data_IF_252534339065
#
_entry.id   IF_252534339065
#
_cell.length_a   1.000
_cell.length_b   1.000
_cell.length_c   1.000
_cell.angle_alpha   90.00
_cell.angle_beta   90.00
_cell.angle_gamma   90.00
#
_symmetry.space_group_name_H-M   'P 1'
#
loop_
_entity.id
_entity.type
_entity.pdbx_description
1 polymer ?
#
# COMPACT_ATOMS: atom_id res chain seq x y z
N UNK A 1 6.60 12.51 7.01
CA UNK A 1 5.38 11.68 7.06
C UNK A 1 4.24 12.03 6.39
N UNK A 2 3.78 11.83 4.47
CA UNK A 2 3.18 12.27 4.00
C UNK A 2 2.27 12.41 4.80
N UNK A 3 1.10 13.45 4.30
CA UNK A 3 -0.24 13.88 4.99
C UNK A 3 -1.31 12.61 4.45
N UNK A 4 -2.43 11.93 5.22
CA UNK A 4 -3.19 10.91 4.40
C UNK A 4 -2.55 9.91 4.30
N UNK A 5 -1.09 9.31 4.25
CA UNK A 5 -0.68 8.00 4.26
C UNK A 5 -0.84 7.07 5.39
N UNK A 6 -1.58 6.44 5.66
CA UNK A 6 -1.79 5.20 6.46
C UNK A 6 -1.08 4.32 6.58
N UNK A 7 -0.28 3.26 7.14
CA UNK A 7 0.12 1.97 7.65
C UNK A 7 -0.75 1.43 8.73
N UNK A 8 -1.48 0.08 8.24
CA UNK A 8 -1.89 -0.16 9.23
C UNK A 8 -1.35 -1.97 9.19
N UNK A 9 -0.92 -2.25 10.31
CA UNK A 9 -0.44 -3.54 10.95
C UNK A 9 -1.71 -4.81 10.56
N UNK A 10 -1.81 -5.38 9.52
CA UNK A 10 -2.55 -6.54 8.83
C UNK A 10 -2.52 -7.91 9.82
N UNK A 11 -3.24 -8.52 10.03
CA UNK A 11 -3.38 -9.54 11.33
C UNK A 11 -3.03 -10.55 10.13
N UNK A 12 -1.73 -11.17 10.45
CA UNK A 12 -1.34 -13.37 10.20
C UNK A 12 -2.27 -14.00 11.03
N UNK A 13 -2.58 -15.66 10.58
CA UNK A 13 -2.98 -16.21 11.54
C UNK A 13 -2.27 -17.34 10.94
N UNK A 14 -1.29 -17.76 11.67
CA UNK A 14 -0.56 -18.94 11.43
C UNK A 14 -1.36 -20.65 12.38
N UNK A 15 -0.88 -21.26 11.33
CA UNK A 15 -1.00 -22.36 11.64
C UNK A 15 0.35 -23.41 10.87
N UNK A 16 0.38 -24.98 10.90
CA UNK A 16 0.88 -25.96 10.14
C UNK A 16 0.74 -26.28 9.02
N UNK A 17 -0.17 -25.56 8.76
CA UNK A 17 -0.44 -25.23 7.00
C UNK A 17 0.08 -24.24 6.30
N UNK A 18 0.54 -23.42 6.86
CA UNK A 18 0.50 -21.84 6.33
C UNK A 18 0.19 -20.62 7.15
N UNK A 19 -0.53 -19.86 6.34
CA UNK A 19 -1.04 -18.81 7.24
C UNK A 19 -2.63 -18.23 6.30
N UNK A 20 -3.48 -17.60 7.10
CA UNK A 20 -4.47 -16.40 6.54
C UNK A 20 -3.59 -15.39 6.73
N UNK A 21 -3.68 -14.44 5.71
CA UNK A 21 -3.48 -12.51 5.52
C UNK A 21 -4.69 -12.11 5.28
N UNK A 22 -4.97 -11.19 6.45
CA UNK A 22 -6.29 -10.04 6.05
C UNK A 22 -5.66 -8.82 5.22
N UNK A 23 -6.14 -8.24 4.53
CA UNK A 23 -6.10 -7.10 3.54
C UNK A 23 -6.89 -6.36 3.68
N UNK A 24 -8.12 -6.06 2.63
CA UNK A 24 -9.15 -5.10 2.88
C UNK A 24 -10.02 -5.78 3.46
N UNK A 25 -10.93 -5.29 4.66
CA UNK A 25 -12.68 -5.99 5.22
C UNK A 25 -13.91 -4.49 5.30
N UNK A 26 -14.49 -4.80 4.66
CA UNK A 26 -15.52 -3.89 4.95
C UNK A 26 -15.65 -3.11 5.64
N UNK A 27 -15.50 -3.65 6.99
CA UNK A 27 -15.52 -3.38 8.56
C UNK A 27 -14.76 -2.50 8.71
N UNK A 28 -13.39 -2.62 8.34
CA UNK A 28 -12.14 -1.78 8.32
C UNK A 28 -11.99 -0.26 8.69
N UNK A 29 -12.13 0.67 9.33
CA UNK A 29 -12.21 2.20 9.57
C UNK A 29 -11.44 3.14 8.17
N UNK A 30 -10.55 2.13 7.23
CA UNK A 30 -10.27 2.45 5.69
C UNK A 30 -10.93 2.29 5.01
N UNK A 31 -11.95 1.65 4.61
CA UNK A 31 -12.52 0.90 3.87
C UNK A 31 -13.74 2.18 3.38
N UNK A 32 -13.62 2.33 2.30
CA UNK A 32 -14.82 2.99 1.44
C UNK A 32 -15.86 2.79 0.51
N UNK A 33 -15.43 1.93 -0.32
CA UNK A 33 -16.24 1.15 -0.84
C UNK A 33 -15.16 0.30 -2.16
N UNK A 34 -16.17 -0.73 -2.91
CA UNK A 34 -15.24 -1.53 -3.65
C UNK A 34 -15.26 -0.92 -4.60
N UNK A 35 -14.20 -1.31 -5.59
CA UNK A 35 -14.21 -0.40 -7.24
C UNK A 35 -13.25 -1.65 -7.74
N UNK A 36 -12.47 -1.80 -7.78
CA UNK A 36 -11.22 -3.07 -8.43
C UNK A 36 -10.58 -3.80 -7.41
N UNK A 37 -9.97 -4.59 -7.37
CA UNK A 37 -8.54 -5.51 -6.73
C UNK A 37 -7.61 -6.10 -8.35
N UNK A 38 -6.98 -5.62 -8.22
CA UNK A 38 -5.87 -6.62 -8.85
C UNK A 38 -4.62 -7.03 -8.50
N UNK A 39 -3.64 -7.76 -9.05
CA UNK A 39 -2.20 -8.48 -8.58
C UNK A 39 -0.96 -7.53 -9.26
N UNK A 40 -0.12 -7.45 -9.11
CA UNK A 40 1.00 -7.46 -9.80
C UNK A 40 2.24 -7.80 -8.90
N UNK A 41 2.68 -8.70 -10.40
CA UNK A 41 4.44 -9.04 -9.97
C UNK A 41 5.40 -7.89 -10.24
N UNK A 42 6.78 -8.05 -9.57
CA UNK A 42 7.66 -7.12 -9.68
C UNK A 42 9.40 -7.55 -9.41
N UNK A 43 9.93 -8.41 -10.56
CA UNK A 43 10.80 -8.95 -10.33
C UNK A 43 11.84 -8.51 -9.07
N UNK A 44 12.68 -9.02 -8.84
CA UNK A 44 14.10 -8.54 -7.96
C UNK A 44 14.88 -7.92 -8.25
N UNK A 45 15.23 -6.28 -7.95
CA UNK A 45 16.03 -5.06 -8.64
C UNK A 45 15.51 -4.20 -9.65
N UNK A 46 14.22 -4.88 -9.92
CA UNK A 46 13.39 -4.12 -11.00
C UNK A 46 12.43 -3.07 -10.21
N UNK A 47 12.54 -1.90 -10.81
CA UNK A 47 11.56 -0.85 -10.28
C UNK A 47 10.19 -0.36 -11.13
N UNK A 48 9.48 -0.15 -10.50
CA UNK A 48 7.70 0.19 -11.45
C UNK A 48 7.64 1.54 -10.95
N UNK A 49 7.82 2.62 -12.03
CA UNK A 49 7.28 4.21 -11.10
C UNK A 49 7.91 4.85 -12.57
N UNK A 50 7.40 5.87 -12.28
CA UNK A 50 6.13 7.05 -11.27
C UNK A 50 4.89 6.56 -12.06
N UNK A 51 3.84 6.31 -10.56
CA UNK A 51 2.43 6.14 -11.20
C UNK A 51 1.86 7.15 -10.03
N UNK A 52 0.85 8.30 -11.02
CA UNK A 52 -0.24 9.13 -10.37
C UNK A 52 -1.57 8.56 -10.97
N UNK A 53 -2.51 7.61 -9.53
CA UNK A 53 -4.40 7.69 -9.45
C UNK A 53 -4.69 9.00 -9.24
N UNK A 54 -5.37 9.80 -10.22
CA UNK A 54 -5.78 11.28 -10.52
C UNK A 54 -7.40 11.12 -9.12
N UNK A 55 -8.07 9.95 -9.66
CA UNK A 55 -9.47 9.22 -9.39
C UNK A 55 -9.36 8.02 -8.23
N UNK A 56 -8.27 7.86 -7.47
CA UNK A 56 -8.85 6.38 -6.71
C UNK A 56 -7.60 6.58 -5.42
N UNK A 57 -7.75 6.26 -5.00
CA UNK A 57 -7.29 5.90 -3.28
C UNK A 57 -6.48 4.73 -3.64
N UNK A 58 -5.36 4.14 -3.46
CA UNK A 58 -4.82 2.56 -3.95
C UNK A 58 -4.43 2.13 -2.18
N UNK A 59 -5.04 0.75 -1.83
CA UNK A 59 -4.75 0.32 -0.67
C UNK A 59 -3.75 -1.16 -1.22
N UNK A 60 -2.35 -0.91 -0.50
CA UNK A 60 -0.74 -1.86 -0.63
C UNK A 60 -1.36 -3.04 -0.25
N UNK A 61 -1.10 -4.36 0.13
CA UNK A 61 -0.46 -5.39 0.91
C UNK A 61 0.80 -6.51 -0.07
N UNK A 62 1.56 -6.68 0.42
CA UNK A 62 2.15 -7.40 0.08
C UNK A 62 2.36 -9.01 0.32
N UNK A 63 1.88 -9.48 0.11
CA UNK A 63 1.31 -11.16 0.63
C UNK A 63 2.90 -11.72 0.09
N UNK A 64 3.60 -11.88 -0.54
CA UNK A 64 4.61 -12.39 -0.90
C UNK A 64 5.70 -11.39 -1.16
N UNK A 65 6.73 -11.88 -0.69
CA UNK A 65 8.23 -11.37 -0.95
C UNK A 65 8.46 -9.56 -0.37
N UNK A 66 9.30 -8.97 -0.57
CA UNK A 66 9.37 -7.57 -0.02
C UNK A 66 9.66 -6.49 -1.04
N UNK A 67 9.19 -5.21 -0.93
CA UNK A 67 9.29 -4.29 -1.74
C UNK A 67 9.80 -2.91 -0.83
N UNK A 68 10.54 -2.00 -1.21
CA UNK A 68 10.30 -0.81 -0.88
C UNK A 68 9.49 0.21 -2.17
N UNK A 69 8.57 0.69 -1.06
CA UNK A 69 7.72 1.33 -1.37
C UNK A 69 7.85 2.92 -1.62
N UNK A 70 7.75 3.90 -2.42
CA UNK A 70 8.29 5.06 -2.38
C UNK A 70 7.15 5.51 -2.81
N UNK A 71 6.86 7.00 -2.15
CA UNK A 71 5.39 7.75 -2.25
C UNK A 71 6.67 9.49 -2.36
N UNK A 72 5.96 10.27 -3.04
CA UNK A 72 6.12 11.26 -3.06
C UNK A 72 4.62 12.62 -3.22
N UNK A 73 5.02 13.70 -2.39
CA UNK A 73 3.50 14.24 -2.29
C UNK A 73 3.84 15.45 -2.81
N UNK A 74 2.91 15.47 -4.36
CA UNK A 74 3.53 16.64 -5.17
C UNK A 74 1.99 17.29 -5.02
N UNK A 75 0.84 17.42 -3.87
CA UNK A 75 -0.06 18.26 -4.33
C UNK A 75 0.06 19.59 -3.62
N UNK A 76 -0.34 20.08 -4.34
CA UNK A 76 -0.03 21.83 -4.43
C UNK A 76 -0.40 22.65 -3.17
N UNK A 77 -1.36 22.17 -2.62
CA UNK A 77 -2.00 22.33 -0.69
C UNK A 77 -1.59 21.87 -0.16
N UNK A 78 -1.21 20.80 -0.23
CA UNK A 78 -0.47 19.52 1.34
C UNK A 78 0.49 20.42 1.92
N UNK A 79 0.02 20.39 3.55
CA UNK A 79 1.24 20.28 4.16
C UNK A 79 2.50 20.20 4.55
N UNK A 80 3.14 18.60 3.72
CA UNK A 80 3.69 18.04 3.82
C UNK A 80 4.19 17.99 1.83
N UNK A 81 3.73 18.60 0.89
CA UNK A 81 4.25 18.41 -0.36
C UNK A 81 6.01 19.06 -0.56
N UNK A 82 5.97 17.92 -1.44
CA UNK A 82 7.81 17.64 -1.74
C UNK A 82 8.13 16.81 -0.74
N UNK A 83 7.71 16.55 0.15
CA UNK A 83 8.39 15.54 1.52
C UNK A 83 8.03 14.01 0.07
N UNK A 84 8.99 13.26 0.43
CA UNK A 84 9.59 11.58 0.13
C UNK A 84 9.37 10.78 1.16
N UNK A 85 8.23 9.51 1.04
CA UNK A 85 8.55 8.70 1.98
C UNK A 85 8.48 7.52 1.29
N UNK A 86 9.52 6.63 2.35
CA UNK A 86 9.70 5.20 1.99
C UNK A 86 9.38 4.40 3.15
N UNK A 87 8.84 3.35 2.43
CA UNK A 87 8.13 2.35 3.26
C UNK A 87 9.02 0.99 3.21
N UNK A 88 9.38 0.27 4.10
CA UNK A 88 9.68 -0.94 3.49
C UNK A 88 8.38 -1.99 3.96
N UNK A 89 8.12 -2.86 3.28
CA UNK A 89 7.14 -4.19 3.74
C UNK A 89 6.46 -5.58 2.88
N UNK A 90 6.04 -6.01 3.60
CA UNK A 90 6.41 -7.83 2.82
C UNK A 90 7.30 -8.50 4.04
#
# INVERSE_FOLDING_TARGET
MIDGVKITPLKQILDERGKIMHMLRSDAPHFEKFGEIYFSFVHPGAIKGWHIHKKMTLNYAVPIGKIKLILYDDRENSPTRGELMEIFTG
#
